data_IF_099159707737
#
_entry.id   IF_099159707737
#
_cell.length_a   1.000
_cell.length_b   1.000
_cell.length_c   1.000
_cell.angle_alpha   90.00
_cell.angle_beta   90.00
_cell.angle_gamma   90.00
#
_symmetry.space_group_name_H-M   'P 1'
#
loop_
_entity.id
_entity.type
_entity.pdbx_description
1 polymer ?
#
# COMPACT_ATOMS: atom_id res chain seq x y z
N UNK A 1 2.45 -38.60 30.51
CA UNK A 1 1.97 -37.48 29.46
C UNK A 1 1.93 -36.36 30.29
N UNK A 2 3.76 -35.80 30.26
CA UNK A 2 3.23 -34.27 30.47
C UNK A 2 2.73 -33.03 29.58
N UNK A 3 1.33 -32.63 30.32
CA UNK A 3 1.04 -31.54 29.51
C UNK A 3 2.19 -30.36 28.67
N UNK A 4 2.58 -29.70 27.77
CA UNK A 4 3.20 -29.29 27.12
C UNK A 4 2.80 -27.66 27.72
N UNK A 5 3.82 -26.92 28.12
CA UNK A 5 4.00 -25.25 28.80
C UNK A 5 2.85 -24.96 28.40
N UNK A 6 2.29 -24.32 28.79
CA UNK A 6 1.26 -23.37 28.30
C UNK A 6 1.94 -22.04 27.73
N UNK A 7 1.80 -21.44 26.90
CA UNK A 7 2.09 -20.42 26.03
C UNK A 7 1.89 -19.08 27.39
N UNK A 8 3.03 -18.33 28.03
CA UNK A 8 2.58 -17.20 28.72
C UNK A 8 1.41 -16.39 27.81
N UNK A 9 -0.03 -15.93 28.19
CA UNK A 9 -0.43 -15.49 28.47
C UNK A 9 -0.08 -13.69 27.47
N UNK A 10 -0.54 -12.83 26.66
CA UNK A 10 0.12 -12.13 25.93
C UNK A 10 0.08 -10.98 26.88
N UNK A 11 0.85 -10.04 26.57
CA UNK A 11 1.02 -8.89 27.90
C UNK A 11 0.67 -7.67 26.89
N UNK A 12 -0.90 -7.06 27.50
CA UNK A 12 -1.28 -5.68 27.00
C UNK A 12 -0.42 -5.20 25.95
N UNK A 13 0.60 -4.24 26.54
CA UNK A 13 1.91 -4.35 25.70
C UNK A 13 2.50 -4.44 23.97
N UNK A 14 1.96 -6.27 24.58
CA UNK A 14 2.19 -6.39 22.91
C UNK A 14 0.82 -7.09 22.33
N UNK A 15 -0.04 -6.79 22.80
CA UNK A 15 -1.56 -6.50 21.97
C UNK A 15 -1.33 -5.34 20.91
N UNK A 16 -0.87 -4.11 21.79
CA UNK A 16 -1.16 -2.97 21.26
C UNK A 16 -0.14 -2.26 20.29
N UNK A 17 0.99 -3.52 20.30
CA UNK A 17 1.94 -3.18 18.76
C UNK A 17 1.84 -3.99 18.31
N UNK A 18 0.79 -5.34 18.17
CA UNK A 18 0.37 -5.76 17.11
C UNK A 18 -0.58 -4.79 16.36
N UNK A 19 -1.79 -4.42 16.94
CA UNK A 19 -2.71 -2.92 16.75
C UNK A 19 -1.75 -2.30 15.85
N UNK A 20 -0.97 -2.07 16.32
CA UNK A 20 -0.17 -0.77 15.85
C UNK A 20 0.53 -1.47 14.27
N UNK A 21 0.95 -2.44 14.15
CA UNK A 21 2.03 -3.10 13.34
C UNK A 21 0.30 -3.29 12.13
N UNK A 22 -0.57 -3.60 12.39
CA UNK A 22 -1.70 -3.73 11.47
C UNK A 22 -2.47 -2.72 10.89
N UNK A 23 -2.46 -1.74 11.68
CA UNK A 23 -3.09 -0.92 11.21
C UNK A 23 -1.55 0.17 10.36
N UNK A 24 -0.41 0.55 11.22
CA UNK A 24 0.68 0.80 10.23
C UNK A 24 0.71 0.27 8.57
N UNK A 25 0.62 -1.19 8.56
CA UNK A 25 0.48 -2.23 7.12
C UNK A 25 -0.98 -1.89 6.34
N UNK A 26 -1.50 -1.41 7.15
CA UNK A 26 -3.14 -0.99 6.30
C UNK A 26 -2.88 0.39 5.74
N UNK A 27 -2.14 1.59 6.37
CA UNK A 27 -2.10 2.89 5.75
C UNK A 27 -0.81 2.47 4.55
N UNK A 28 0.11 1.82 4.75
CA UNK A 28 1.02 2.01 4.12
C UNK A 28 0.37 1.44 2.36
N UNK A 29 0.01 0.00 2.64
CA UNK A 29 -0.55 -0.51 1.35
C UNK A 29 -1.67 0.08 0.87
N UNK A 30 -2.79 0.98 1.67
CA UNK A 30 -3.53 2.03 0.96
C UNK A 30 -3.30 2.72 -0.14
N UNK A 31 -1.90 3.63 0.66
CA UNK A 31 -1.03 4.90 0.38
C UNK A 31 -0.62 4.31 -0.76
N UNK A 32 0.19 2.85 -0.72
CA UNK A 32 0.71 2.59 -2.23
C UNK A 32 0.24 2.59 -3.53
N UNK A 33 -1.11 1.47 -2.77
CA UNK A 33 -2.46 1.60 -3.53
C UNK A 33 -2.74 2.85 -4.78
N UNK A 34 -2.56 3.42 -3.89
CA UNK A 34 -3.27 4.79 -4.25
C UNK A 34 -2.25 5.77 -5.08
N UNK A 35 -0.90 5.51 -4.84
CA UNK A 35 -0.07 6.26 -5.67
C UNK A 35 0.20 5.34 -7.07
N UNK A 36 -0.14 3.82 -6.85
CA UNK A 36 0.17 3.28 -8.23
C UNK A 36 -0.85 3.81 -8.93
N UNK A 37 -2.03 3.91 -8.46
CA UNK A 37 -3.56 3.55 -9.55
C UNK A 37 -3.59 5.47 -9.75
N UNK A 38 -2.95 6.30 -9.51
CA UNK A 38 -2.33 7.75 -9.66
C UNK A 38 -1.64 7.36 -11.29
N UNK A 39 -0.55 7.35 -10.93
CA UNK A 39 0.30 6.64 -12.00
C UNK A 39 -0.56 6.05 -13.26
N UNK A 40 -1.26 4.82 -12.97
CA UNK A 40 -2.21 4.57 -14.02
C UNK A 40 -3.25 5.20 -14.61
N UNK A 41 -3.32 6.14 -13.98
CA UNK A 41 -4.59 7.32 -14.41
C UNK A 41 -3.89 8.58 -15.43
N UNK A 42 -2.65 8.90 -14.93
CA UNK A 42 -1.47 9.20 -15.67
C UNK A 42 -1.41 8.89 -17.05
N UNK A 43 -1.23 7.29 -17.01
CA UNK A 43 -0.90 6.36 -18.42
C UNK A 43 -2.10 6.66 -19.18
N UNK A 44 -3.32 6.57 -18.62
CA UNK A 44 -4.40 6.49 -19.21
C UNK A 44 -4.68 7.69 -20.03
N UNK A 45 -4.19 8.97 -19.41
CA UNK A 45 -4.47 10.09 -19.91
C UNK A 45 -3.64 10.37 -20.90
N UNK A 46 -1.83 9.93 -20.65
CA UNK A 46 -1.27 10.08 -21.83
C UNK A 46 -1.66 9.54 -22.83
N UNK A 47 -2.38 7.95 -23.20
CA UNK A 47 -2.90 7.34 -24.10
C UNK A 47 -3.94 7.65 -24.59
N UNK A 48 -4.76 8.58 -24.00
CA UNK A 48 -6.37 8.94 -24.42
C UNK A 48 -6.16 9.79 -25.72
N UNK A 49 -4.76 10.43 -25.79
CA UNK A 49 -4.59 11.49 -26.90
C UNK A 49 -3.76 10.60 -28.04
N UNK A 50 -3.63 9.00 -27.80
CA UNK A 50 -2.99 8.38 -28.82
C UNK A 50 -3.20 7.95 -29.76
N UNK A 51 -3.57 6.94 -30.80
CA UNK A 51 -4.06 6.24 -31.77
C UNK A 51 -4.04 5.13 -31.24
N UNK A 52 -5.65 4.37 -31.52
CA UNK A 52 -5.47 3.08 -30.73
C UNK A 52 -4.59 1.94 -30.94
N UNK A 53 -4.18 1.15 -30.21
CA UNK A 53 -3.07 0.25 -30.57
C UNK A 53 -2.95 -0.92 -29.78
N UNK A 54 -2.57 -1.68 -30.66
CA UNK A 54 -3.41 -3.26 -29.50
C UNK A 54 -1.42 -3.63 -29.15
N UNK A 55 -0.43 -2.73 -29.60
CA UNK A 55 1.02 -2.87 -28.95
C UNK A 55 1.35 -2.77 -27.64
N UNK A 56 1.65 -3.29 -26.90
CA UNK A 56 2.21 -2.12 -25.63
C UNK A 56 3.08 -1.08 -25.62
N UNK A 57 2.83 -0.04 -25.62
CA UNK A 57 3.40 1.14 -25.74
C UNK A 57 4.53 0.94 -24.92
N UNK A 58 5.76 0.50 -25.06
CA UNK A 58 6.79 0.43 -24.61
C UNK A 58 8.29 1.71 -24.93
N UNK A 59 7.78 2.16 -25.37
CA UNK A 59 8.85 3.62 -25.74
C UNK A 59 8.29 5.10 -25.73
N UNK A 60 8.36 6.40 -24.50
CA UNK A 60 7.93 7.06 -24.20
C UNK A 60 7.34 7.33 -22.93
N UNK A 61 6.94 8.38 -22.64
CA UNK A 61 6.89 8.90 -21.08
C UNK A 61 5.78 7.73 -20.31
N UNK A 62 4.48 7.56 -21.42
CA UNK A 62 3.70 6.39 -20.49
C UNK A 62 4.73 5.40 -19.56
N UNK A 63 5.59 4.76 -20.59
CA UNK A 63 6.14 3.49 -20.18
C UNK A 63 6.70 4.12 -18.70
N UNK A 64 7.63 5.47 -18.82
CA UNK A 64 8.42 5.69 -17.53
C UNK A 64 7.63 6.38 -16.42
N UNK A 65 6.29 6.55 -16.48
CA UNK A 65 5.65 6.96 -15.44
C UNK A 65 4.95 5.58 -14.99
N UNK A 66 4.61 4.47 -15.92
CA UNK A 66 3.86 3.80 -15.30
C UNK A 66 5.16 2.46 -13.92
N UNK A 67 6.33 2.24 -14.88
CA UNK A 67 7.56 1.71 -14.14
C UNK A 67 7.97 2.65 -12.91
N UNK A 68 7.96 3.47 -13.33
CA UNK A 68 8.47 5.07 -12.04
C UNK A 68 7.07 4.72 -10.96
N UNK A 69 6.05 5.03 -11.48
CA UNK A 69 4.79 5.27 -10.63
C UNK A 69 4.52 4.18 -9.76
N UNK A 70 4.94 2.76 -10.09
CA UNK A 70 4.88 1.94 -9.51
C UNK A 70 6.36 1.58 -8.40
N UNK A 71 7.10 1.61 -9.09
CA UNK A 71 8.83 1.13 -8.09
C UNK A 71 8.38 3.12 -6.82
N UNK A 72 7.78 3.71 -7.35
CA UNK A 72 7.87 4.87 -6.43
C UNK A 72 6.39 4.61 -5.13
N UNK A 73 5.05 3.97 -5.74
CA UNK A 73 4.43 3.44 -4.83
C UNK A 73 4.67 2.56 -3.86
N UNK A 74 5.54 1.55 -4.49
CA UNK A 74 6.00 0.49 -3.57
C UNK A 74 7.65 0.47 -2.71
N UNK A 75 8.14 1.87 -2.98
CA UNK A 75 9.07 2.35 -2.03
C UNK A 75 8.26 3.39 -1.09
N UNK A 76 7.01 3.67 -1.38
CA UNK A 76 6.79 5.08 -0.70
C UNK A 76 6.02 4.11 0.31
N UNK A 77 5.13 2.87 0.44
CA UNK A 77 4.47 1.59 1.34
C UNK A 77 5.43 1.53 2.28
N UNK A 78 6.92 0.85 1.68
CA UNK A 78 7.74 0.56 2.18
C UNK A 78 8.46 1.19 3.55
N UNK A 79 8.83 2.46 3.18
CA UNK A 79 9.37 3.26 3.98
C UNK A 79 8.31 4.23 5.24
N UNK A 80 7.12 4.23 4.49
CA UNK A 80 5.59 4.58 5.42
C UNK A 80 5.67 3.43 6.88
N UNK A 81 5.73 2.40 6.26
CA UNK A 81 5.60 1.08 7.56
C UNK A 81 6.48 0.60 8.33
N UNK A 82 8.24 1.34 7.71
CA UNK A 82 9.18 1.76 8.42
C UNK A 82 9.00 2.72 9.35
N UNK A 83 8.62 4.04 8.89
CA UNK A 83 8.40 5.33 9.38
C UNK A 83 7.15 4.87 10.77
N UNK A 84 6.55 4.44 10.43
CA UNK A 84 5.63 4.26 11.30
C UNK A 84 5.60 3.24 12.47
N UNK A 85 6.64 2.04 12.56
CA UNK A 85 6.97 0.87 12.84
C UNK A 85 7.99 1.37 13.90
N UNK A 86 8.19 2.75 13.66
CA UNK A 86 9.89 3.72 14.35
C UNK A 86 9.83 2.89 16.30
N UNK A 87 8.59 2.88 16.75
CA UNK A 87 8.33 2.29 18.23
C UNK A 87 8.83 0.82 18.47
N UNK A 88 9.15 0.18 17.78
CA UNK A 88 9.13 -1.12 17.66
C UNK A 88 10.30 -1.61 17.56
N UNK A 89 11.23 -2.10 18.55
CA UNK A 89 12.46 -1.91 18.82
C UNK A 89 13.14 -2.97 18.63
N UNK A 90 12.71 -4.25 17.60
CA UNK A 90 13.32 -5.14 16.83
C UNK A 90 13.54 -4.53 15.34
N UNK A 91 14.96 -4.03 14.80
CA UNK A 91 14.84 -3.91 13.57
C UNK A 91 14.58 -4.75 12.90
N UNK A 92 15.10 -6.65 12.67
CA UNK A 92 14.51 -7.32 12.24
C UNK A 92 13.36 -7.50 11.83
N UNK A 93 12.02 -7.57 12.75
CA UNK A 93 10.59 -7.45 12.71
C UNK A 93 10.07 -5.89 11.51
N UNK A 94 10.76 -4.87 12.22
CA UNK A 94 9.94 -3.90 11.27
C UNK A 94 10.56 -3.93 9.79
N UNK A 95 11.76 -4.44 9.48
CA UNK A 95 12.40 -4.72 8.21
C UNK A 95 11.69 -5.49 7.28
N UNK A 96 11.24 -7.03 8.29
CA UNK A 96 9.98 -7.99 7.30
C UNK A 96 8.81 -7.33 7.10
N UNK A 97 8.18 -6.46 8.27
CA UNK A 97 6.90 -5.84 7.77
C UNK A 97 7.03 -5.01 6.65
N UNK A 98 7.90 -4.17 6.65
CA UNK A 98 8.06 -3.12 5.60
C UNK A 98 8.28 -3.56 4.07
N UNK A 99 9.21 -5.10 4.36
CA UNK A 99 9.18 -5.95 3.16
C UNK A 99 7.89 -6.35 2.69
N UNK A 100 6.83 -6.93 3.48
CA UNK A 100 5.17 -7.41 3.35
C UNK A 100 4.65 -6.35 3.08
N UNK A 101 4.86 -4.99 3.28
CA UNK A 101 4.16 -4.25 2.94
C UNK A 101 4.05 -3.74 1.58
N UNK A 102 5.88 -3.70 1.39
CA UNK A 102 5.45 -3.62 -0.22
C UNK A 102 5.59 -4.50 -0.80
N UNK A 103 5.26 -5.51 -1.10
CA UNK A 103 4.67 -6.67 -1.56
C UNK A 103 3.22 -6.63 -1.68
N UNK A 104 2.75 -6.47 -0.85
CA UNK A 104 1.50 -6.54 -0.55
C UNK A 104 0.79 -5.45 -1.56
N UNK A 105 1.42 -4.33 -1.58
CA UNK A 105 1.23 -3.02 -2.53
C UNK A 105 1.58 -3.44 -3.91
N UNK A 106 2.56 -3.98 -4.15
CA UNK A 106 2.86 -4.86 -5.46
C UNK A 106 1.80 -5.64 -5.89
N UNK A 107 1.12 -6.84 -4.64
CA UNK A 107 0.23 -7.12 -5.00
C UNK A 107 -0.86 -6.83 -5.35
N UNK A 108 -1.34 -5.91 -4.67
CA UNK A 108 -2.34 -5.11 -4.96
C UNK A 108 -2.36 -4.10 -5.94
N UNK A 109 -1.49 -4.15 -6.64
CA UNK A 109 -1.79 -3.60 -8.47
C UNK A 109 -2.31 -4.51 -9.48
N UNK A 110 -1.85 -5.95 -9.15
CA UNK A 110 -2.68 -7.12 -9.96
C UNK A 110 -3.88 -6.60 -10.11
N UNK A 111 -4.89 -5.99 -8.83
CA UNK A 111 -6.35 -5.83 -8.66
C UNK A 111 -6.39 -5.04 -9.66
N UNK A 112 -6.24 -3.89 -9.44
CA UNK A 112 -6.04 -2.25 -10.46
C UNK A 112 -6.36 -2.83 -11.75
N UNK A 113 -5.77 -4.02 -12.32
CA UNK A 113 -5.50 -4.56 -14.24
C UNK A 113 -7.51 -4.36 -14.49
N UNK A 114 -7.98 -5.85 -13.60
CA UNK A 114 -9.27 -5.99 -13.97
C UNK A 114 -10.44 -5.01 -13.54
N UNK A 115 -10.18 -3.87 -12.66
CA UNK A 115 -10.83 -2.44 -12.51
C UNK A 115 -10.37 -2.03 -13.58
N UNK A 116 -9.40 -1.34 -14.40
CA UNK A 116 -9.06 -1.12 -15.32
C UNK A 116 -10.31 -1.24 -16.27
N UNK A 117 -9.92 -2.44 -16.91
CA UNK A 117 -10.63 -2.99 -17.76
C UNK A 117 -12.47 -2.82 -17.86
N UNK A 118 -12.58 -3.49 -16.19
CA UNK A 118 -14.44 -3.46 -16.01
C UNK A 118 -14.76 -1.90 -15.57
N UNK A 119 -14.17 -0.87 -15.08
CA UNK A 119 -14.50 0.48 -15.08
C UNK A 119 -13.84 1.39 -15.55
N UNK A 120 -12.79 1.25 -16.58
CA UNK A 120 -12.28 2.48 -17.40
C UNK A 120 -11.43 3.64 -16.51
N UNK A 121 -11.80 4.67 -17.45
CA UNK A 121 -10.60 6.12 -17.07
C UNK A 121 -11.42 6.11 -15.33
N UNK A 122 -12.60 6.42 -15.05
CA UNK A 122 -13.27 6.82 -13.79
C UNK A 122 -13.46 6.30 -13.16
N UNK A 123 -13.29 4.79 -12.96
CA UNK A 123 -13.31 4.06 -11.96
C UNK A 123 -11.66 3.92 -11.49
N UNK A 124 -10.79 4.72 -12.02
CA UNK A 124 -9.56 5.04 -11.76
C UNK A 124 -9.34 6.24 -10.10
N UNK A 125 -10.25 7.45 -10.99
CA UNK A 125 -10.52 8.47 -9.94
C UNK A 125 -11.21 7.55 -8.71
N UNK A 126 -11.81 6.81 -8.65
CA UNK A 126 -12.87 6.37 -7.69
C UNK A 126 -11.92 5.88 -6.68
N UNK A 127 -11.05 5.07 -7.50
CA UNK A 127 -10.24 4.61 -6.02
C UNK A 127 -9.19 5.07 -5.49
N UNK A 128 -8.60 6.11 -6.48
CA UNK A 128 -7.90 7.17 -5.89
C UNK A 128 -8.31 8.17 -4.56
N UNK A 129 -9.54 8.59 -5.03
CA UNK A 129 -10.40 8.83 -3.81
C UNK A 129 -10.73 8.16 -3.20
N UNK A 130 -10.88 6.98 -2.33
CA UNK A 130 -11.71 6.48 -1.82
C UNK A 130 -10.22 5.58 -0.89
N UNK A 131 -8.86 5.46 -2.01
CA UNK A 131 -8.01 5.00 -1.08
C UNK A 131 -7.02 6.34 0.01
N UNK A 132 -7.89 7.57 -0.78
CA UNK A 132 -7.12 8.84 0.00
C UNK A 132 -8.20 9.10 1.53
N UNK A 133 -9.70 8.46 1.20
CA UNK A 133 -10.25 8.96 2.03
C UNK A 133 -10.03 8.01 3.20
N UNK A 134 -9.84 6.36 2.88
CA UNK A 134 -9.51 5.60 3.96
C UNK A 134 -8.06 5.83 4.63
N UNK A 135 -7.14 5.98 3.30
CA UNK A 135 -5.47 6.23 4.17
C UNK A 135 -6.16 7.74 5.69
N UNK A 136 -6.64 8.85 4.95
CA UNK A 136 -7.28 10.01 5.62
C UNK A 136 -7.99 9.43 7.21
N UNK A 137 -9.09 8.22 7.53
CA UNK A 137 -9.25 7.91 8.25
C UNK A 137 -8.56 7.16 8.85
N UNK A 138 -7.48 5.91 8.43
CA UNK A 138 -6.49 5.22 9.05
C UNK A 138 -5.69 6.20 10.07
N UNK A 139 -5.20 7.19 9.53
CA UNK A 139 -3.69 8.32 9.95
C UNK A 139 -4.75 8.76 10.98
N UNK A 140 -6.08 9.19 10.98
CA UNK A 140 -6.33 9.62 12.22
C UNK A 140 -6.66 8.87 13.21
N UNK A 141 -7.25 7.24 12.97
CA UNK A 141 -6.99 6.67 13.87
C UNK A 141 -6.07 6.27 14.84
N UNK A 142 -4.70 6.00 13.90
CA UNK A 142 -3.38 5.92 14.46
C UNK A 142 -3.26 6.88 15.29
N UNK A 143 -3.19 8.09 14.94
CA UNK A 143 -2.90 9.28 15.88
C UNK A 143 -3.75 9.05 17.47
N UNK A 144 -5.09 9.07 17.39
CA UNK A 144 -5.78 8.63 18.02
C UNK A 144 -5.23 7.23 19.75
N UNK A 145 -4.56 6.18 18.90
CA UNK A 145 -4.42 5.04 19.45
C UNK A 145 -2.53 5.37 19.86
N UNK A 146 -1.65 6.23 19.27
CA UNK A 146 -0.84 6.86 19.21
C UNK A 146 -0.32 7.43 21.05
N UNK A 147 -1.71 8.45 21.38
CA UNK A 147 -1.78 9.44 22.22
C UNK A 147 -2.56 8.84 23.66
N UNK A 148 -2.49 7.37 23.74
CA UNK A 148 -3.14 6.65 25.02
C UNK A 148 -2.74 6.13 25.37
#
# INVERSE_FOLDING_TARGET
MTDPPRPPPISIEDEDRVGLAFLAMAISVTIGIGLVTAALWVVSTLLADMPPSDRPVIDGAPFYVLVGGTMLGVLVAGLITWTLLSPVRSTYRRGGLSFVSAFATAAGMLVTMPVNQLAGRTGLVGIVALCGVVALLLSRRLSAVRND
#
